data_IF_870227923406
#
_entry.id   IF_870227923406
#
_cell.length_a   1.000
_cell.length_b   1.000
_cell.length_c   1.000
_cell.angle_alpha   90.00
_cell.angle_beta   90.00
_cell.angle_gamma   90.00
#
_symmetry.space_group_name_H-M   'P 1'
#
loop_
_entity.id
_entity.type
_entity.pdbx_description
1 polymer ?
#
# COMPACT_ATOMS: atom_id res chain seq x y z
N UNK A 1 2.24 7.40 7.01
CA UNK A 1 2.74 7.14 5.43
C UNK A 1 1.12 5.97 4.55
N UNK A 2 1.62 6.03 3.57
CA UNK A 2 0.78 5.47 2.57
C UNK A 2 0.87 3.53 2.83
N UNK A 3 2.16 3.19 3.56
CA UNK A 3 2.12 1.84 3.81
C UNK A 3 1.01 1.66 4.42
N UNK A 4 1.28 2.60 6.34
CA UNK A 4 0.37 2.19 7.22
C UNK A 4 -1.24 2.25 6.54
N UNK A 5 -1.38 2.32 5.40
CA UNK A 5 -2.79 2.65 4.91
C UNK A 5 -3.16 2.01 3.80
N UNK A 6 -2.03 1.09 3.17
CA UNK A 6 -2.60 -0.01 2.95
C UNK A 6 -2.09 -1.58 3.63
N UNK A 7 -1.69 -1.42 4.87
CA UNK A 7 -1.47 -2.36 5.98
C UNK A 7 -3.20 -2.47 7.00
N UNK A 8 -3.41 -1.22 6.90
CA UNK A 8 -4.54 -0.90 7.45
C UNK A 8 -6.09 -1.66 6.53
N UNK A 9 -5.77 -1.42 5.15
CA UNK A 9 -6.92 -2.23 4.34
C UNK A 9 -7.18 -3.15 4.07
N UNK A 10 -5.73 -3.72 3.78
CA UNK A 10 -5.64 -5.57 3.69
C UNK A 10 -6.02 -6.14 4.74
N UNK A 11 -6.24 -5.88 6.32
CA UNK A 11 -6.50 -6.00 7.39
C UNK A 11 -8.16 -5.84 7.24
N UNK A 12 -8.91 -4.94 6.77
CA UNK A 12 -9.73 -4.43 6.58
C UNK A 12 -10.55 -5.78 5.53
N UNK A 13 -10.20 -6.02 3.92
CA UNK A 13 -10.40 -6.80 3.08
C UNK A 13 -10.05 -8.07 3.67
N UNK A 14 -9.53 -8.32 4.64
CA UNK A 14 -8.55 -9.86 5.34
C UNK A 14 -10.23 -10.22 5.82
N UNK A 15 -10.51 -9.74 6.60
CA UNK A 15 -11.54 -9.40 7.53
C UNK A 15 -13.06 -9.62 6.94
N UNK A 16 -13.33 -9.26 6.04
CA UNK A 16 -14.50 -9.03 4.99
C UNK A 16 -14.81 -10.03 4.23
N UNK A 17 -13.53 -10.81 3.72
CA UNK A 17 -13.38 -11.38 2.68
C UNK A 17 -12.92 -12.91 2.75
N UNK A 18 -13.51 -13.97 2.92
CA UNK A 18 -13.22 -15.54 3.53
C UNK A 18 -12.64 -16.18 2.68
N UNK A 19 -12.26 -15.69 0.93
CA UNK A 19 -10.93 -16.41 0.61
C UNK A 19 -10.52 -15.45 -0.58
N UNK A 20 -9.76 -15.31 -1.55
CA UNK A 20 -9.33 -15.14 -2.46
C UNK A 20 -9.04 -16.14 -3.40
N UNK A 21 -9.10 -15.64 -4.92
CA UNK A 21 -8.36 -16.93 -5.82
C UNK A 21 -7.17 -16.82 -5.24
N UNK A 22 -6.35 -17.81 -6.02
CA UNK A 22 -4.79 -18.68 -6.30
C UNK A 22 -3.81 -16.91 -6.19
N UNK A 23 -2.54 -16.62 -5.77
CA UNK A 23 -1.85 -15.65 -5.32
C UNK A 23 -1.95 -15.46 -7.07
N UNK A 24 -1.30 -15.79 -8.26
CA UNK A 24 -1.75 -15.93 -9.59
C UNK A 24 -2.64 -15.92 -9.88
N UNK A 25 -3.81 -16.13 -9.67
CA UNK A 25 -4.77 -15.12 -10.37
C UNK A 25 -5.57 -14.22 -9.68
N UNK A 26 -5.13 -13.56 -8.54
CA UNK A 26 -5.50 -12.95 -7.87
C UNK A 26 -4.91 -11.22 -8.27
N UNK A 27 -5.97 -10.03 -8.50
CA UNK A 27 -5.64 -9.21 -8.96
C UNK A 27 -6.61 -7.97 -8.32
N UNK A 28 -5.94 -6.94 -8.11
CA UNK A 28 -6.50 -5.61 -7.90
C UNK A 28 -7.45 -5.36 -8.91
N UNK A 29 -8.44 -5.59 -8.93
CA UNK A 29 -9.71 -5.28 -9.20
C UNK A 29 -9.79 -3.46 -9.41
N UNK A 30 -10.85 -2.92 -10.39
CA UNK A 30 -10.97 -1.37 -10.25
C UNK A 30 -11.56 -1.33 -8.64
N UNK A 31 -12.97 -1.94 -8.70
CA UNK A 31 -13.36 -1.96 -7.87
C UNK A 31 -13.03 -2.31 -6.20
N UNK A 32 -11.88 -3.03 -6.30
CA UNK A 32 -11.34 -3.22 -5.12
C UNK A 32 -10.34 -1.82 -4.98
N UNK A 33 -9.64 -1.22 -5.79
CA UNK A 33 -9.16 0.05 -6.08
C UNK A 33 -9.85 1.22 -5.53
N UNK A 34 -11.09 1.04 -6.19
CA UNK A 34 -11.72 2.06 -6.01
C UNK A 34 -12.28 2.42 -4.16
N UNK A 35 -12.64 0.96 -3.51
CA UNK A 35 -12.90 0.69 -2.35
C UNK A 35 -11.55 1.22 -1.45
N UNK A 36 -10.21 0.66 -2.25
CA UNK A 36 -9.18 1.01 -1.00
C UNK A 36 -9.25 2.85 -0.98
N UNK A 37 -9.22 3.13 -1.86
CA UNK A 37 -9.43 4.98 -2.29
C UNK A 37 -10.58 5.69 -1.58
N UNK A 38 -12.04 4.87 -1.23
CA UNK A 38 -12.61 5.53 -0.19
C UNK A 38 -12.64 5.39 0.99
N UNK A 39 -11.51 3.86 1.77
CA UNK A 39 -11.45 3.89 3.00
C UNK A 39 -10.16 4.92 2.98
N UNK A 40 -9.28 5.42 2.34
CA UNK A 40 -8.14 6.58 2.86
C UNK A 40 -8.72 7.41 2.76
N UNK A 41 -9.58 7.85 2.12
CA UNK A 41 -10.28 9.24 2.19
C UNK A 41 -11.32 9.21 3.76
N UNK A 42 -12.27 8.05 3.70
CA UNK A 42 -12.53 8.26 5.29
C UNK A 42 -11.49 7.91 6.41
N UNK A 43 -9.96 7.73 6.40
CA UNK A 43 -9.31 8.07 7.23
C UNK A 43 -8.50 9.12 7.34
N UNK A 44 -8.90 10.25 6.53
CA UNK A 44 -8.45 11.69 6.63
C UNK A 44 -7.88 12.17 7.56
N UNK A 45 -8.36 11.71 8.92
CA UNK A 45 -7.94 12.53 10.56
C UNK A 45 -6.47 11.95 10.50
N UNK A 46 -6.13 10.78 10.22
CA UNK A 46 -4.72 9.69 10.38
C UNK A 46 -3.97 9.55 9.28
N UNK A 47 -4.37 10.04 8.00
CA UNK A 47 -3.61 10.01 6.91
C UNK A 47 -2.94 11.91 6.43
N UNK A 48 -1.52 12.01 7.02
CA UNK A 48 -0.71 13.29 6.81
C UNK A 48 0.13 13.24 5.88
N UNK A 49 0.20 13.48 5.16
CA UNK A 49 1.50 13.97 4.45
C UNK A 49 2.73 14.80 4.75
N UNK A 50 3.94 14.01 4.75
CA UNK A 50 5.45 15.03 4.71
C UNK A 50 4.85 15.82 5.04
N UNK A 51 4.77 16.45 3.40
CA UNK A 51 4.40 18.12 3.03
C UNK A 51 3.50 18.63 4.06
N UNK A 52 2.22 18.16 4.33
CA UNK A 52 1.43 18.63 5.05
C UNK A 52 1.38 18.95 6.74
N UNK A 53 2.35 17.66 6.96
CA UNK A 53 3.41 18.45 8.10
C UNK A 53 4.17 19.09 8.03
N UNK A 54 4.71 19.41 7.53
CA UNK A 54 5.83 20.22 7.31
C UNK A 54 5.12 21.99 7.03
N UNK A 55 3.62 21.70 6.63
CA UNK A 55 3.11 23.20 6.01
C UNK A 55 2.58 23.39 7.21
N UNK A 56 1.68 22.41 8.14
CA UNK A 56 1.68 22.79 9.64
C UNK A 56 2.66 23.50 10.67
N UNK A 57 3.94 22.95 10.16
CA UNK A 57 4.86 23.82 11.11
C UNK A 57 5.27 24.89 10.07
N UNK A 58 5.39 25.25 8.98
CA UNK A 58 5.59 26.30 8.62
C UNK A 58 3.80 27.32 8.87
N UNK A 59 2.70 27.45 9.44
CA UNK A 59 2.17 27.96 9.94
C UNK A 59 2.07 28.00 11.33
N UNK A 60 2.48 26.89 12.35
CA UNK A 60 3.19 27.42 13.45
C UNK A 60 4.28 28.20 14.04
N UNK A 61 5.28 28.41 12.81
CA UNK A 61 6.26 29.17 12.88
C UNK A 61 5.71 30.87 12.45
N UNK A 62 4.72 31.10 11.15
CA UNK A 62 4.30 32.18 11.26
C UNK A 62 3.79 33.21 12.07
N UNK A 63 3.06 32.27 12.85
CA UNK A 63 1.99 32.66 13.73
C UNK A 63 3.11 32.95 15.03
N UNK A 64 3.91 31.61 15.44
CA UNK A 64 4.83 32.84 16.51
C UNK A 64 5.63 33.79 16.13
N UNK A 65 5.99 34.02 14.87
CA UNK A 65 6.98 35.04 14.52
C UNK A 65 6.10 36.16 14.02
N UNK A 66 4.94 36.46 14.12
CA UNK A 66 3.80 37.16 13.99
C UNK A 66 3.00 38.04 12.41
N UNK A 67 3.49 37.03 11.91
CA UNK A 67 3.67 37.23 10.46
C UNK A 67 2.34 36.80 9.48
N UNK A 68 1.82 35.50 10.30
CA UNK A 68 0.73 34.78 9.37
C UNK A 68 -0.41 35.43 9.09
N UNK A 69 -0.43 36.70 9.87
CA UNK A 69 -1.72 37.07 8.86
C UNK A 69 -1.69 37.83 7.57
N UNK A 70 -0.03 38.31 7.64
CA UNK A 70 -0.03 38.81 6.36
C UNK A 70 0.42 37.82 5.28
N UNK A 71 0.55 36.46 4.92
CA UNK A 71 0.79 35.77 4.07
C UNK A 71 -0.70 34.40 4.17
N UNK A 72 -1.30 34.61 5.26
CA UNK A 72 -2.86 33.67 5.19
C UNK A 72 -3.41 33.18 4.14
N UNK A 73 -3.51 34.04 3.26
CA UNK A 73 -4.61 33.90 1.42
C UNK A 73 -3.11 33.48 0.87
N UNK A 74 -1.94 33.39 0.53
CA UNK A 74 -1.31 32.64 0.24
C UNK A 74 -0.69 30.80 0.76
N UNK A 75 -0.98 31.18 2.06
CA UNK A 75 -1.03 29.44 2.64
C UNK A 75 -2.51 29.04 2.59
N UNK A 76 -3.74 29.70 2.42
CA UNK A 76 -4.71 28.53 2.20
C UNK A 76 -4.88 28.37 0.70
N UNK A 77 -4.28 28.92 -0.08
CA UNK A 77 -4.09 28.44 -1.73
C UNK A 77 -3.16 27.13 -1.60
N UNK A 78 -2.30 27.08 -0.78
CA UNK A 78 -0.97 25.80 -0.57
C UNK A 78 -1.65 24.87 0.14
N UNK A 79 -2.66 24.63 1.01
CA UNK A 79 -3.59 23.82 1.89
C UNK A 79 -4.21 23.44 0.62
N UNK A 80 -4.74 24.26 0.43
CA UNK A 80 -5.76 23.37 -0.94
C UNK A 80 -4.84 22.78 -2.38
N UNK A 81 -4.15 23.42 -2.45
CA UNK A 81 -3.16 22.36 -3.11
C UNK A 81 -2.60 21.60 -2.81
N UNK A 82 -1.89 21.49 -1.69
CA UNK A 82 -1.22 20.11 -0.92
C UNK A 82 -2.62 18.97 -0.79
N UNK A 83 -3.49 19.47 -0.36
CA UNK A 83 -4.77 18.89 -0.62
C UNK A 83 -5.14 17.76 -1.43
N UNK A 84 -5.43 18.69 -2.43
CA UNK A 84 -5.23 18.39 -3.97
C UNK A 84 -4.46 16.88 -4.77
N UNK A 85 -3.16 17.55 -4.33
CA UNK A 85 -2.10 16.52 -4.39
C UNK A 85 -2.20 15.36 -4.06
N UNK A 86 -2.60 15.07 -2.63
CA UNK A 86 -2.74 14.00 -1.86
C UNK A 86 -3.39 13.46 -2.65
N UNK A 87 -4.73 13.43 -2.75
CA UNK A 87 -5.57 13.16 -3.80
C UNK A 87 -5.79 12.11 -5.08
N UNK A 88 -4.87 12.85 -5.64
CA UNK A 88 -4.65 12.89 -7.12
C UNK A 88 -3.11 11.74 -7.13
N UNK A 89 -2.57 11.58 -6.09
CA UNK A 89 -1.43 11.00 -6.03
C UNK A 89 -2.39 9.45 -6.13
N UNK A 90 -3.36 8.80 -5.48
CA UNK A 90 -3.87 7.75 -5.68
C UNK A 90 -4.58 7.58 -7.26
N UNK A 91 -4.66 8.41 -7.46
CA UNK A 91 -4.87 8.03 -9.05
C UNK A 91 -4.10 8.05 -10.02
N UNK A 92 -2.63 8.82 -9.71
CA UNK A 92 -1.16 8.78 -10.24
C UNK A 92 -0.36 7.76 -10.44
N UNK A 93 -0.25 7.25 -8.68
CA UNK A 93 0.69 5.66 -8.76
C UNK A 93 -0.16 4.48 -8.64
N UNK A 94 -1.59 4.25 -8.88
CA UNK A 94 -2.42 3.04 -8.83
C UNK A 94 -1.81 1.81 -9.09
N UNK A 95 -0.90 2.02 -10.30
CA UNK A 95 -0.34 0.58 -10.60
C UNK A 95 0.12 0.05 -9.54
N UNK A 96 1.62 0.84 -9.27
CA UNK A 96 2.78 0.87 -8.06
C UNK A 96 2.01 0.31 -6.86
N UNK A 97 0.90 0.94 -6.48
CA UNK A 97 -0.22 0.56 -5.07
C UNK A 97 -0.75 -0.11 -4.66
N UNK A 98 -1.55 -0.76 -5.98
CA UNK A 98 -1.79 -1.99 -6.87
C UNK A 98 -0.98 -3.22 -6.40
N UNK A 99 0.12 -3.40 -6.77
CA UNK A 99 1.15 -3.93 -6.45
C UNK A 99 1.55 -4.41 -5.27
N UNK A 100 1.51 -3.05 -4.64
CA UNK A 100 1.62 -3.34 -3.00
C UNK A 100 0.57 -3.83 -2.59
N UNK A 101 -0.59 -3.36 -2.84
CA UNK A 101 -1.56 -3.96 -2.11
C UNK A 101 -1.87 -5.41 -2.15
N UNK A 102 -2.24 -5.95 -3.33
CA UNK A 102 -2.16 -7.17 -3.61
C UNK A 102 -0.75 -8.10 -2.66
N UNK A 103 0.41 -7.60 -2.90
CA UNK A 103 0.94 -8.26 -2.17
C UNK A 103 0.87 -8.59 -0.40
N UNK A 104 0.12 -7.32 0.41
CA UNK A 104 -0.31 -7.13 1.34
C UNK A 104 -1.47 -8.07 1.69
N UNK A 105 -2.16 -8.16 0.60
CA UNK A 105 -3.49 -8.68 0.68
C UNK A 105 -3.39 -10.24 0.49
N UNK A 106 -2.53 -10.65 -0.37
CA UNK A 106 -1.81 -11.91 -0.44
C UNK A 106 -1.49 -13.01 0.25
N UNK A 107 -0.42 -11.84 1.19
CA UNK A 107 0.40 -12.69 2.38
C UNK A 107 -0.98 -12.77 3.48
N UNK A 108 -2.03 -12.07 3.75
CA UNK A 108 -2.48 -12.38 4.60
C UNK A 108 -3.69 -13.61 4.75
N UNK A 109 -3.47 -13.84 3.53
CA UNK A 109 -4.46 -15.27 3.06
C UNK A 109 -2.98 -16.65 2.83
N UNK A 110 -1.89 -16.32 2.18
CA UNK A 110 -1.07 -17.10 2.32
C UNK A 110 0.53 -16.63 3.00
N UNK A 111 0.43 -16.35 3.76
CA UNK A 111 1.62 -15.70 4.29
C UNK A 111 2.74 -15.38 3.49
N UNK A 112 4.00 -15.71 4.22
CA UNK A 112 5.46 -15.35 3.02
C UNK A 112 5.44 -16.01 1.66
N UNK A 113 4.70 -17.13 1.59
CA UNK A 113 4.32 -18.14 0.65
C UNK A 113 3.63 -17.84 -0.41
N UNK A 114 2.84 -17.19 -0.36
CA UNK A 114 1.81 -16.64 -1.24
C UNK A 114 2.53 -14.87 -1.82
N UNK A 115 3.12 -14.12 -1.11
CA UNK A 115 3.99 -13.37 -1.29
C UNK A 115 4.54 -13.25 -2.33
N UNK A 116 5.99 -14.35 -1.64
CA UNK A 116 7.10 -14.37 -2.93
C UNK A 116 6.71 -15.45 -4.24
N UNK A 117 5.44 -16.43 -4.32
CA UNK A 117 4.60 -16.51 -5.47
C UNK A 117 3.88 -15.01 -6.58
N UNK A 118 3.49 -14.76 -5.65
CA UNK A 118 3.06 -13.16 -6.62
C UNK A 118 3.86 -12.19 -6.32
N UNK A 119 4.82 -12.35 -6.10
CA UNK A 119 6.47 -11.37 -6.56
C UNK A 119 6.90 -12.28 -8.01
N UNK A 120 7.48 -13.37 -7.84
CA UNK A 120 7.95 -13.98 -8.53
C UNK A 120 7.17 -14.21 -9.95
N UNK A 121 6.00 -13.87 -10.46
CA UNK A 121 4.97 -14.16 -11.19
C UNK A 121 5.50 -13.39 -12.17
N UNK A 122 6.53 -12.27 -12.54
CA UNK A 122 6.82 -11.53 -13.76
C UNK A 122 8.52 -11.83 -14.11
N UNK A 123 8.80 -13.14 -12.64
CA UNK A 123 10.23 -13.49 -13.20
C UNK A 123 10.10 -15.16 -13.60
N UNK A 124 10.32 -15.28 -14.92
CA UNK A 124 9.69 -16.37 -15.93
C UNK A 124 10.94 -17.49 -14.94
N UNK A 125 11.96 -17.19 -14.94
CA UNK A 125 13.44 -18.56 -14.14
C UNK A 125 12.82 -18.56 -12.89
N UNK A 126 12.64 -17.34 -12.24
CA UNK A 126 12.04 -17.66 -10.73
C UNK A 126 10.80 -18.28 -10.67
N UNK A 127 9.85 -18.41 -11.23
CA UNK A 127 8.57 -19.24 -11.12
C UNK A 127 8.80 -20.09 -12.14
N UNK A 128 9.37 -21.01 -12.65
CA UNK A 128 10.24 -22.17 -12.89
C UNK A 128 10.39 -22.94 -11.84
N UNK A 129 11.63 -22.20 -11.26
CA UNK A 129 12.41 -22.71 -10.56
C UNK A 129 11.45 -22.93 -9.29
N UNK A 130 10.51 -21.91 -8.44
CA UNK A 130 9.49 -22.60 -7.89
C UNK A 130 8.66 -23.73 -7.97
N UNK A 131 8.24 -23.41 -9.18
CA UNK A 131 7.33 -24.85 -9.56
C UNK A 131 8.30 -26.43 -9.67
N UNK A 132 9.31 -26.09 -10.02
CA UNK A 132 9.85 -27.81 -10.02
C UNK A 132 10.19 -28.18 -8.18
N UNK A 133 10.41 -26.70 -7.55
CA UNK A 133 10.75 -26.95 -5.86
C UNK A 133 9.18 -27.79 -5.67
N UNK A 134 8.32 -27.18 -5.37
CA UNK A 134 6.86 -27.69 -5.54
C UNK A 134 6.18 -28.68 -6.19
N UNK A 135 6.97 -29.16 -7.15
CA UNK A 135 6.12 -30.21 -7.80
C UNK A 135 7.25 -32.02 -7.71
N UNK A 136 8.70 -31.70 -7.43
CA UNK A 136 9.74 -32.71 -6.88
C UNK A 136 9.39 -32.87 -6.02
N UNK A 137 9.42 -32.74 -4.53
CA UNK A 137 9.17 -32.85 -2.66
C UNK A 137 8.47 -32.53 -2.07
N UNK A 138 7.21 -31.56 -2.81
CA UNK A 138 6.35 -30.99 -2.49
C UNK A 138 6.87 -30.10 -1.29
N UNK A 139 5.44 -30.08 -0.36
CA UNK A 139 5.34 -29.28 0.56
C UNK A 139 6.31 -28.61 1.48
N UNK A 140 7.39 -29.73 2.04
CA UNK A 140 8.63 -29.76 2.61
C UNK A 140 9.87 -28.86 2.09
N UNK A 141 10.63 -28.94 0.79
CA UNK A 141 11.34 -28.25 0.24
C UNK A 141 11.03 -27.17 0.29
N UNK A 142 9.89 -26.39 -0.07
CA UNK A 142 9.12 -25.12 -0.23
C UNK A 142 9.66 -24.52 0.93
N UNK A 143 8.91 -24.87 2.35
CA UNK A 143 8.74 -24.42 3.54
C UNK A 143 10.07 -24.58 3.87
N UNK A 144 11.21 -25.40 3.67
CA UNK A 144 12.65 -25.33 3.88
C UNK A 144 13.14 -24.15 2.89
N UNK A 145 12.69 -23.79 1.87
CA UNK A 145 13.42 -22.63 1.31
C UNK A 145 12.79 -20.88 2.24
N UNK A 146 11.69 -21.05 2.57
CA UNK A 146 10.97 -20.28 2.96
C UNK A 146 11.89 -20.26 4.29
N UNK A 147 12.47 -20.86 5.17
CA UNK A 147 12.82 -20.71 6.18
C UNK A 147 14.43 -20.13 6.22
N UNK A 148 15.00 -20.44 4.95
CA UNK A 148 16.23 -19.70 4.69
C UNK A 148 16.36 -18.39 4.32
N UNK A 149 15.08 -17.95 3.62
CA UNK A 149 14.94 -16.89 3.61
C UNK A 149 14.91 -15.93 4.45
N UNK A 150 14.45 -16.52 5.84
CA UNK A 150 13.58 -15.65 7.23
C UNK A 150 15.26 -16.02 7.91
N UNK A 151 16.22 -16.58 7.36
CA UNK A 151 17.64 -16.32 8.36
C UNK A 151 18.63 -15.29 7.69
#
# INVERSE_FOLDING_TARGET
>A
SSDLMIFKYANKFYREHKSIPSPEEFVITDEIYDDFVKFVENQDFEYTSESEKDFEELVKTAKKEGYYENIKSQLDVLEADLKSHKDKDLINNKKEISEILKLEIVGRYYFQKGKIRSTLKDDVELNRAVEILLDSNGKNEYETLLKGINN
#
